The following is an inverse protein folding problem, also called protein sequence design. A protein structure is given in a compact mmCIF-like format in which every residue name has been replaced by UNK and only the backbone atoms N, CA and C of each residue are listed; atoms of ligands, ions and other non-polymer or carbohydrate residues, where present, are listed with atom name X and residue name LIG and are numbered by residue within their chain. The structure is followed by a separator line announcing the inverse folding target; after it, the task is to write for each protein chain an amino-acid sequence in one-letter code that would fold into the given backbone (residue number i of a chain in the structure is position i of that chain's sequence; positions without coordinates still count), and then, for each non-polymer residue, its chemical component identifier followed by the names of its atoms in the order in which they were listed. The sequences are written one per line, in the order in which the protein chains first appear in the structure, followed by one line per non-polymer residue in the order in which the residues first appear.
data_IF_212935321355
#
_entry.id   IF_212935321355
#
_cell.length_a   1.000
_cell.length_b   1.000
_cell.length_c   1.000
_cell.angle_alpha   90.00
_cell.angle_beta   90.00
_cell.angle_gamma   90.00
#
_symmetry.space_group_name_H-M   'P 1'
#
loop_
_entity.id
_entity.type
_entity.pdbx_description
1 polymer ?
#
# COMPACT_ATOMS: atom_id res chain seq x y z
N UNK A 1 6.22 -3.46 -19.39
CA UNK A 1 5.62 -2.53 -18.23
C UNK A 1 6.46 -2.89 -17.13
N UNK A 2 7.19 -1.68 -16.68
CA UNK A 2 7.77 -1.81 -14.89
C UNK A 2 7.57 -0.53 -14.23
N UNK A 3 6.51 0.48 -14.69
CA UNK A 3 6.81 1.46 -13.87
C UNK A 3 5.09 2.00 -14.06
N UNK A 4 4.54 1.98 -12.48
CA UNK A 4 3.62 2.25 -12.34
C UNK A 4 3.44 3.65 -11.69
N UNK A 5 2.58 4.95 -11.56
CA UNK A 5 2.60 5.99 -11.61
C UNK A 5 0.88 6.24 -10.63
N UNK A 6 1.46 6.93 -9.28
CA UNK A 6 -0.24 6.96 -8.69
C UNK A 6 -0.17 7.71 -8.12
N UNK A 7 -1.28 8.81 -8.64
CA UNK A 7 -1.43 10.00 -8.62
C UNK A 7 -2.57 10.68 -7.61
N UNK A 8 -2.05 11.18 -6.09
CA UNK A 8 -3.36 12.15 -5.26
C UNK A 8 -3.90 13.05 -5.28
N UNK A 9 -4.78 13.26 -5.44
CA UNK A 9 -5.20 14.55 -5.36
C UNK A 9 -5.89 14.77 -3.45
N UNK A 10 -5.17 15.37 -2.72
CA UNK A 10 -5.45 15.51 -1.34
C UNK A 10 -6.32 16.15 -1.31
N UNK A 11 -7.08 16.92 -2.04
CA UNK A 11 -8.06 18.30 -1.62
C UNK A 11 -9.33 17.35 -2.10
N UNK A 12 -9.22 16.72 -3.36
CA UNK A 12 -10.58 15.63 -3.29
C UNK A 12 -10.69 14.88 -2.46
N UNK A 13 -9.54 14.14 -1.92
CA UNK A 13 -9.72 13.22 -0.49
C UNK A 13 -10.35 13.82 1.10
N UNK A 14 -9.99 15.69 0.53
CA UNK A 14 -10.73 15.82 2.54
C UNK A 14 -9.59 15.53 3.27
N UNK A 15 -8.26 15.33 2.68
CA UNK A 15 -7.70 14.50 3.73
C UNK A 15 -7.12 15.54 4.70
N UNK A 16 -6.89 15.57 6.07
CA UNK A 16 -6.53 16.64 7.28
C UNK A 16 -4.97 16.55 7.43
N UNK A 17 -4.59 17.93 7.68
CA UNK A 17 -3.86 18.36 8.10
C UNK A 17 -2.41 17.26 9.29
N UNK A 18 -1.70 16.35 9.24
CA UNK A 18 -0.92 15.89 10.06
C UNK A 18 -0.09 14.39 9.18
N UNK A 19 0.56 13.38 9.82
CA UNK A 19 1.19 12.57 9.11
C UNK A 19 0.00 11.06 8.96
N UNK A 20 0.21 10.81 7.95
CA UNK A 20 -0.73 9.67 7.18
C UNK A 20 -0.13 8.67 6.66
N UNK A 21 -0.53 7.22 6.57
CA UNK A 21 0.61 5.84 6.62
C UNK A 21 -0.52 5.20 5.50
N UNK A 22 0.16 5.12 4.46
CA UNK A 22 -0.67 3.98 3.53
C UNK A 22 0.25 3.08 3.10
N UNK A 23 -0.49 1.85 2.28
CA UNK A 23 0.25 0.88 1.46
C UNK A 23 -0.56 0.17 0.32
N UNK A 24 0.10 0.21 -0.47
CA UNK A 24 -0.10 -0.17 -1.76
C UNK A 24 -0.48 -1.90 -1.39
N UNK A 25 -1.33 -2.51 -1.72
CA UNK A 25 -1.68 -4.06 -1.81
C UNK A 25 -2.22 -4.35 -3.16
N UNK A 26 -1.13 -5.84 -3.23
CA UNK A 26 -1.48 -6.19 -4.53
C UNK A 26 -2.08 -7.59 -3.76
N UNK A 27 -2.90 -8.15 -5.00
CA UNK A 27 -3.50 -9.49 -4.73
C UNK A 27 -3.44 -10.42 -6.06
N UNK A 28 -2.78 -11.37 -6.08
CA UNK A 28 -2.07 -12.49 -7.43
C UNK A 28 -2.45 -13.45 -6.71
N UNK A 29 -3.21 -14.30 -7.68
CA UNK A 29 -3.07 -15.80 -7.59
C UNK A 29 -2.40 -16.72 -7.92
N UNK A 30 -1.61 -17.65 -7.78
CA UNK A 30 -0.96 -18.58 -7.54
C UNK A 30 -1.10 -19.80 -7.02
N UNK A 31 0.17 -20.81 -7.48
CA UNK A 31 0.38 -22.30 -6.93
C UNK A 31 1.34 -22.39 -5.86
N UNK A 32 1.03 -22.99 -4.87
CA UNK A 32 2.27 -23.55 -4.14
C UNK A 32 2.47 -24.67 -3.93
N UNK A 33 3.91 -24.94 -3.75
CA UNK A 33 4.46 -26.01 -3.63
C UNK A 33 4.62 -26.20 -1.85
N UNK A 34 3.68 -27.18 -1.02
CA UNK A 34 4.25 -27.60 0.19
C UNK A 34 5.54 -28.03 0.15
N UNK A 35 6.03 -27.78 0.86
CA UNK A 35 7.68 -28.69 1.13
C UNK A 35 7.17 -29.60 1.51
N UNK A 36 8.40 -31.07 1.18
CA UNK A 36 7.78 -32.64 1.13
C UNK A 36 7.42 -33.16 2.66
N UNK A 37 6.89 -33.35 3.22
CA UNK A 37 6.35 -33.40 5.16
C UNK A 37 7.25 -34.70 5.40
N UNK A 38 7.96 -35.60 4.36
CA UNK A 38 8.38 -36.38 5.02
C UNK A 38 9.40 -37.11 3.61
N UNK A 39 10.08 -35.89 2.92
CA UNK A 39 11.25 -36.34 2.31
C UNK A 39 10.34 -36.99 0.67
N UNK A 40 9.42 -37.26 0.82
CA UNK A 40 8.46 -37.27 -0.70
C UNK A 40 7.70 -36.30 -1.31
N UNK A 41 8.20 -35.74 -2.41
CA UNK A 41 8.18 -34.60 -2.78
C UNK A 41 6.66 -34.73 -3.73
N UNK A 42 5.72 -33.84 -2.84
CA UNK A 42 4.10 -34.21 -2.91
C UNK A 42 3.91 -33.41 -4.06
N UNK A 43 3.66 -34.06 -5.51
CA UNK A 43 3.22 -33.32 -6.92
C UNK A 43 2.16 -32.80 -6.67
N UNK A 44 1.21 -32.41 -5.29
CA UNK A 44 -0.16 -31.78 -4.86
C UNK A 44 0.10 -30.04 -5.16
N UNK A 45 -0.03 -29.22 -6.29
CA UNK A 45 -0.33 -28.00 -6.18
C UNK A 45 -1.30 -27.90 -5.43
N UNK A 46 -1.35 -26.79 -4.94
CA UNK A 46 -2.25 -25.81 -4.14
C UNK A 46 -3.02 -24.26 -5.25
N UNK A 47 -4.12 -24.45 -5.06
CA UNK A 47 -4.41 -22.84 -5.88
C UNK A 47 -4.23 -21.89 -4.27
N UNK A 48 -3.63 -20.73 -4.45
CA UNK A 48 -3.47 -19.76 -3.08
C UNK A 48 -3.36 -18.44 -3.54
N UNK A 49 -3.70 -17.54 -2.94
CA UNK A 49 -3.87 -16.23 -3.28
C UNK A 49 -2.75 -15.60 -2.29
N UNK A 50 -2.26 -14.85 -3.14
CA UNK A 50 -0.98 -13.75 -2.29
C UNK A 50 -1.32 -12.59 -2.34
N UNK A 51 -1.22 -12.30 -0.70
CA UNK A 51 -1.31 -10.58 -0.80
C UNK A 51 -0.05 -10.04 -0.09
N UNK A 52 0.74 -8.96 -1.23
CA UNK A 52 1.42 -8.46 -0.72
C UNK A 52 1.70 -7.37 -0.95
N UNK A 53 2.06 -6.53 0.03
CA UNK A 53 2.00 -5.14 0.72
C UNK A 53 3.28 -4.35 0.88
N UNK A 54 3.11 -3.12 0.46
CA UNK A 54 4.78 -2.27 0.58
C UNK A 54 4.88 -1.91 1.81
N UNK A 55 5.98 -1.70 1.93
CA UNK A 55 6.58 -0.86 3.59
C UNK A 55 5.77 0.19 3.38
N UNK A 56 5.34 1.01 4.79
CA UNK A 56 4.11 2.40 4.74
C UNK A 56 4.78 3.32 4.06
N UNK A 57 4.17 3.75 3.08
CA UNK A 57 4.71 5.33 2.86
C UNK A 57 3.95 6.40 3.54
N UNK A 58 4.88 7.02 4.07
CA UNK A 58 4.57 8.40 5.30
C UNK A 58 3.81 9.24 4.15
N UNK A 59 3.46 10.40 4.36
CA UNK A 59 3.04 11.59 4.24
C UNK A 59 2.71 12.36 5.11
N UNK A 60 3.46 13.94 5.09
CA UNK A 60 3.09 14.60 5.77
C UNK A 60 2.35 15.93 5.17
N UNK A 61 1.20 15.81 5.70
CA UNK A 61 0.11 17.52 5.53
C UNK A 61 0.71 18.74 6.09
N UNK A 62 1.18 19.57 5.91
CA UNK A 62 1.41 20.71 6.73
C UNK A 62 -0.26 21.47 6.54
N UNK A 63 -0.73 22.17 7.55
CA UNK A 63 -1.76 22.85 8.20
C UNK A 63 -1.64 23.85 6.70
N UNK A 64 -3.10 24.29 6.80
CA UNK A 64 -3.05 25.52 5.52
C UNK A 64 -2.89 26.92 6.66
N UNK A 65 -1.96 27.81 5.80
CA UNK A 65 -1.54 29.16 6.75
C UNK A 65 -2.83 29.63 7.16
N UNK A 66 -2.93 29.94 8.26
CA UNK A 66 -3.78 31.19 8.91
C UNK A 66 -3.59 32.30 7.87
N UNK A 67 -4.63 32.65 7.62
CA UNK A 67 -4.42 33.84 7.10
C UNK A 67 -4.22 35.43 8.22
N UNK A 68 -2.78 35.77 8.43
CA UNK A 68 -2.62 36.66 9.74
C UNK A 68 -3.52 38.32 9.36
N UNK A 69 -4.23 37.67 10.28
CA UNK A 69 -5.17 39.18 9.61
C UNK A 69 -4.24 40.22 10.20
N UNK A 70 -3.66 40.94 9.57
CA UNK A 70 -2.93 42.34 9.39
C UNK A 70 -4.22 43.40 10.41
N UNK A 71 -3.93 43.14 11.25
CA UNK A 71 -4.87 44.59 12.62
C UNK A 71 -4.12 45.84 11.73
N UNK A 72 -4.34 46.61 10.65
CA UNK A 72 -4.13 47.83 10.44
C UNK A 72 -5.12 48.79 11.50
#
# INVERSE_FOLDING_TARGET
QKEATLEVDLAKLKVPPGRHEFHLESTVKGKYYYPPLNGKKSAKKRDVTYRLFTMPIVLEIAPTPTPQTEKK
#
